data_IF_698115052772
#
_entry.id   IF_698115052772
#
_cell.length_a   1.000
_cell.length_b   1.000
_cell.length_c   1.000
_cell.angle_alpha   90.00
_cell.angle_beta   90.00
_cell.angle_gamma   90.00
#
_symmetry.space_group_name_H-M   'P 1'
#
loop_
_entity.id
_entity.type
_entity.pdbx_description
1 polymer ?
#
# COMPACT_ATOMS: atom_id res chain seq x y z
N UNK A 1 -42.72 -2.47 -20.19
CA UNK A 1 -41.41 -2.97 -20.33
C UNK A 1 -40.49 -3.61 -19.09
N UNK A 2 -40.38 -4.66 -18.72
CA UNK A 2 -39.61 -4.74 -17.37
C UNK A 2 -38.10 -4.84 -17.76
N UNK A 3 -37.58 -3.71 -17.24
CA UNK A 3 -36.20 -3.72 -17.50
C UNK A 3 -35.58 -5.18 -16.14
N UNK A 4 -34.97 -6.10 -16.77
CA UNK A 4 -34.06 -7.02 -16.05
C UNK A 4 -32.82 -6.16 -15.29
N UNK A 5 -33.08 -6.48 -14.46
CA UNK A 5 -31.44 -5.73 -13.79
C UNK A 5 -30.42 -7.34 -14.28
N UNK A 6 -29.79 -6.88 -14.56
CA UNK A 6 -28.53 -7.95 -14.60
C UNK A 6 -28.31 -7.93 -13.26
N UNK A 7 -28.07 -9.13 -12.73
CA UNK A 7 -27.24 -9.59 -11.92
C UNK A 7 -25.70 -9.47 -12.41
N UNK A 8 -24.88 -8.39 -11.66
CA UNK A 8 -23.52 -8.30 -11.71
C UNK A 8 -23.29 -9.50 -10.79
N UNK A 9 -22.49 -10.36 -11.78
CA UNK A 9 -21.72 -11.97 -11.38
C UNK A 9 -21.33 -11.42 -10.01
N UNK A 10 -21.38 -12.23 -8.73
CA UNK A 10 -20.37 -11.73 -7.53
C UNK A 10 -18.85 -11.83 -7.96
N UNK A 11 -18.15 -11.25 -7.49
CA UNK A 11 -16.64 -10.92 -7.73
C UNK A 11 -16.07 -12.46 -7.47
N UNK A 12 -15.10 -12.74 -8.36
CA UNK A 12 -14.41 -14.05 -7.68
C UNK A 12 -13.32 -13.96 -6.70
N UNK A 13 -13.11 -12.42 -6.36
CA UNK A 13 -12.25 -12.80 -4.92
C UNK A 13 -12.87 -11.56 -4.17
N UNK A 14 -12.18 -11.89 -2.72
CA UNK A 14 -13.51 -11.29 -1.71
C UNK A 14 -12.02 -9.32 -1.52
N UNK A 15 -11.13 -9.61 -1.60
CA UNK A 15 -10.25 -8.62 -1.60
C UNK A 15 -9.13 -8.88 -2.30
N UNK A 16 -8.26 -8.16 -2.60
CA UNK A 16 -7.18 -7.85 -3.65
C UNK A 16 -5.77 -6.88 -2.38
N UNK A 17 -4.77 -7.08 -2.29
CA UNK A 17 -3.39 -5.90 -1.76
C UNK A 17 -2.63 -5.98 -2.36
N UNK A 18 -1.64 -5.03 -2.43
CA UNK A 18 -0.42 -4.54 -3.73
C UNK A 18 -0.55 -3.12 -2.63
N UNK A 19 1.25 -3.01 -2.41
CA UNK A 19 2.02 -2.15 -1.60
C UNK A 19 2.79 -1.73 -2.88
N UNK A 20 3.87 -0.55 -2.36
CA UNK A 20 5.64 -0.62 -2.50
C UNK A 20 5.40 -0.69 -4.40
N UNK A 21 4.88 0.36 -5.11
CA UNK A 21 4.47 0.54 -6.29
C UNK A 21 6.07 1.47 -7.28
N UNK A 22 5.64 2.34 -5.94
CA UNK A 22 7.10 3.50 -6.09
C UNK A 22 6.48 4.69 -7.69
N UNK A 23 5.90 4.52 -7.91
CA UNK A 23 5.49 4.79 -9.45
C UNK A 23 5.97 6.25 -9.84
N UNK A 24 6.78 6.69 -10.60
CA UNK A 24 7.08 7.61 -10.83
C UNK A 24 7.49 7.82 -12.65
N UNK A 25 7.80 8.82 -13.43
CA UNK A 25 7.83 9.09 -14.56
C UNK A 25 9.14 7.72 -15.10
N UNK A 26 10.09 7.98 -14.78
CA UNK A 26 11.25 6.81 -14.93
C UNK A 26 10.97 5.34 -15.06
N UNK A 27 9.79 5.10 -14.28
CA UNK A 27 9.35 3.66 -14.55
C UNK A 27 7.95 2.82 -15.22
N UNK A 28 8.57 3.36 -16.57
CA UNK A 28 7.18 3.50 -17.39
C UNK A 28 6.73 1.75 -17.19
N UNK A 29 8.11 1.03 -16.79
CA UNK A 29 7.38 -0.93 -17.37
C UNK A 29 6.17 -0.86 -15.66
N UNK A 30 6.90 -0.57 -15.25
CA UNK A 30 6.12 -0.93 -13.47
C UNK A 30 4.75 -0.23 -13.52
N UNK A 31 4.75 1.21 -13.93
CA UNK A 31 3.83 1.73 -14.35
C UNK A 31 2.98 1.17 -15.02
N UNK A 32 3.20 0.64 -16.35
CA UNK A 32 2.47 0.30 -17.42
C UNK A 32 2.05 -1.40 -16.95
N UNK A 33 2.26 -2.12 -16.30
CA UNK A 33 2.38 -3.28 -15.59
C UNK A 33 1.13 -3.33 -14.61
N UNK A 34 1.39 -2.03 -13.50
CA UNK A 34 0.46 -1.68 -12.65
C UNK A 34 -1.16 -1.38 -13.39
N UNK A 35 -0.77 -0.40 -14.52
CA UNK A 35 -2.42 -0.27 -15.17
C UNK A 35 -3.49 -1.46 -15.52
N UNK A 36 -1.97 -2.65 -15.90
CA UNK A 36 -2.80 -4.07 -16.61
C UNK A 36 -2.98 -4.62 -15.32
N UNK A 37 -2.67 -4.19 -14.31
CA UNK A 37 -3.49 -5.10 -13.02
C UNK A 37 -4.74 -4.68 -12.78
N UNK A 38 -4.90 -3.27 -12.58
CA UNK A 38 -5.50 -2.34 -12.37
C UNK A 38 -7.07 -2.81 -13.55
N UNK A 39 -6.76 -3.09 -14.71
CA UNK A 39 -7.68 -3.45 -15.75
C UNK A 39 -7.58 -5.20 -15.91
N UNK A 40 -7.28 -5.96 -15.37
CA UNK A 40 -7.44 -7.33 -15.67
C UNK A 40 -7.90 -7.63 -14.47
N UNK A 41 -7.10 -7.82 -13.49
CA UNK A 41 -7.06 -8.63 -11.99
C UNK A 41 -7.74 -7.49 -11.32
N UNK A 42 -7.73 -6.56 -10.61
CA UNK A 42 -8.33 -5.96 -9.89
C UNK A 42 -9.92 -5.88 -10.37
N UNK A 43 -10.73 -5.93 -11.38
CA UNK A 43 -12.17 -5.96 -11.78
C UNK A 43 -12.39 -7.46 -10.94
N UNK A 44 -11.69 -8.30 -10.93
CA UNK A 44 -11.94 -9.34 -10.53
C UNK A 44 -12.36 -9.83 -8.91
N UNK A 45 -12.02 -8.65 -7.90
CA UNK A 45 -12.27 -8.54 -6.31
C UNK A 45 -13.44 -7.29 -6.11
N UNK A 46 -14.10 -7.79 -5.14
CA UNK A 46 -14.91 -6.71 -4.32
C UNK A 46 -14.52 -6.14 -3.57
N UNK A 47 -12.93 -5.79 -3.49
CA UNK A 47 -12.02 -4.73 -2.79
C UNK A 47 -10.40 -4.98 -3.22
N UNK A 48 -10.22 -3.70 -3.46
CA UNK A 48 -8.67 -3.55 -3.64
C UNK A 48 -8.38 -2.37 -2.27
N UNK A 49 -7.15 -3.39 -1.66
CA UNK A 49 -6.42 -2.14 -0.91
C UNK A 49 -4.89 -1.76 -1.09
N UNK A 50 -4.73 -0.57 -1.54
CA UNK A 50 -3.29 0.39 -1.52
C UNK A 50 -2.58 0.54 -0.11
N UNK A 51 -1.89 -0.26 -0.16
CA UNK A 51 -1.32 -0.36 1.07
C UNK A 51 0.18 0.63 1.12
N UNK A 52 0.02 1.84 0.91
CA UNK A 52 1.33 2.45 0.46
C UNK A 52 2.00 2.38 0.05
N UNK A 53 2.47 3.58 -0.19
CA UNK A 53 4.05 3.84 -0.85
C UNK A 53 4.06 3.09 -2.67
N UNK A 54 2.89 4.07 -3.01
CA UNK A 54 2.28 3.76 -4.14
C UNK A 54 2.66 5.02 -5.64
N UNK A 55 2.78 6.11 -4.59
CA UNK A 55 3.98 6.85 -5.43
C UNK A 55 5.16 7.26 -4.57
N UNK A 56 6.05 7.22 -5.72
CA UNK A 56 7.58 7.65 -4.69
C UNK A 56 7.56 8.64 -4.33
N UNK A 57 7.34 9.62 -4.52
CA UNK A 57 6.76 10.85 -3.81
C UNK A 57 5.24 11.23 -4.01
N UNK A 58 4.51 11.92 -2.77
CA UNK A 58 3.23 12.74 -2.93
C UNK A 58 3.27 13.66 -2.40
N UNK A 59 3.36 15.00 -2.96
CA UNK A 59 3.94 16.22 -2.26
C UNK A 59 2.68 17.43 -1.83
N UNK A 60 1.59 16.84 -2.32
CA UNK A 60 0.26 17.65 -1.65
C UNK A 60 -0.58 17.30 -2.89
N UNK A 61 -2.15 17.46 -2.87
CA UNK A 61 -3.20 17.14 -3.87
C UNK A 61 -3.17 18.00 -5.36
N UNK A 62 -2.21 19.57 -4.70
CA UNK A 62 -2.41 20.44 -5.97
C UNK A 62 -1.28 20.08 -6.89
N UNK A 63 -0.59 19.10 -6.93
CA UNK A 63 0.14 18.15 -7.79
C UNK A 63 -0.69 17.43 -8.70
N UNK A 64 -1.90 17.27 -8.66
CA UNK A 64 -2.96 16.24 -9.42
C UNK A 64 -3.30 16.71 -10.98
N UNK A 65 -2.19 17.48 -11.16
CA UNK A 65 -2.77 18.20 -12.24
C UNK A 65 -1.41 17.57 -13.30
N UNK A 66 -0.46 16.65 -12.85
CA UNK A 66 0.69 15.92 -13.12
C UNK A 66 -0.09 14.79 -14.07
N UNK A 67 0.56 14.65 -15.70
CA UNK A 67 -0.31 13.32 -16.04
C UNK A 67 -0.46 12.03 -15.34
N UNK A 68 0.95 11.86 -14.94
CA UNK A 68 0.64 10.28 -14.22
C UNK A 68 -0.15 10.43 -13.09
N UNK A 69 -0.48 11.46 -12.36
CA UNK A 69 -1.50 11.74 -11.10
C UNK A 69 -2.60 11.84 -11.30
N UNK A 70 -3.27 12.23 -12.93
CA UNK A 70 -4.58 12.39 -12.98
C UNK A 70 -4.92 10.37 -13.70
N UNK A 71 -3.77 10.35 -14.45
CA UNK A 71 -3.89 8.61 -15.22
C UNK A 71 -4.26 7.92 -13.89
N UNK A 72 -3.40 7.70 -12.87
CA UNK A 72 -4.27 7.35 -11.44
C UNK A 72 -5.39 7.50 -11.20
N UNK A 73 -5.68 8.52 -10.64
CA UNK A 73 -7.03 8.54 -10.16
C UNK A 73 -7.86 8.38 -11.25
N UNK A 74 -7.72 8.69 -12.56
CA UNK A 74 -9.05 8.16 -13.59
C UNK A 74 -8.95 6.87 -13.64
N UNK A 75 -7.89 5.96 -13.61
CA UNK A 75 -7.97 4.64 -13.49
C UNK A 75 -8.43 3.32 -12.12
N UNK A 76 -8.47 4.58 -11.25
CA UNK A 76 -8.88 3.90 -10.06
C UNK A 76 -10.07 3.95 -9.71
N UNK A 77 -10.50 5.39 -10.38
CA UNK A 77 -12.61 6.05 -10.28
C UNK A 77 -12.85 4.96 -11.50
N UNK A 78 -12.39 4.43 -12.59
CA UNK A 78 -12.97 3.78 -13.63
C UNK A 78 -13.07 2.14 -12.64
N UNK A 79 -12.15 1.71 -11.94
CA UNK A 79 -12.46 0.67 -11.45
C UNK A 79 -13.65 1.11 -10.72
N UNK A 80 -13.75 1.05 -9.93
CA UNK A 80 -14.87 1.74 -9.03
C UNK A 80 -16.24 1.94 -9.41
N UNK A 81 -16.04 2.37 -10.77
CA UNK A 81 -17.18 2.22 -11.68
C UNK A 81 -17.71 0.66 -12.07
N UNK A 82 -16.49 -0.19 -11.85
CA UNK A 82 -17.02 -1.35 -12.36
C UNK A 82 -17.61 -2.35 -11.21
N UNK A 83 -17.52 -1.57 -10.01
CA UNK A 83 -17.83 -2.05 -8.52
C UNK A 83 -17.30 -2.42 -7.74
N UNK A 84 -15.61 -2.48 -8.19
CA UNK A 84 -15.02 -2.82 -7.20
C UNK A 84 -14.30 -1.69 -6.27
N UNK A 85 -14.46 -1.59 -4.74
CA UNK A 85 -14.47 -0.54 -3.41
C UNK A 85 -12.84 -0.66 -3.30
N UNK A 86 -12.29 1.15 -4.13
CA UNK A 86 -10.95 1.06 -4.19
C UNK A 86 -10.38 1.76 -2.23
N UNK A 87 -9.87 1.57 -1.34
CA UNK A 87 -8.95 2.05 -0.37
C UNK A 87 -7.84 2.00 -0.32
N UNK A 88 -6.89 3.07 -0.07
CA UNK A 88 -5.69 3.85 0.02
C UNK A 88 -5.33 3.76 1.47
N UNK A 89 -4.34 3.52 1.83
CA UNK A 89 -3.46 3.59 3.42
C UNK A 89 -2.25 4.17 2.75
N UNK A 90 -2.09 5.14 3.52
CA UNK A 90 -0.33 6.36 3.05
C UNK A 90 0.96 5.72 3.75
N UNK A 91 1.86 5.23 2.58
CA UNK A 91 2.53 4.87 3.12
C UNK A 91 3.81 6.10 3.22
N UNK A 92 4.86 5.46 3.56
CA UNK A 92 6.16 6.69 3.74
C UNK A 92 6.46 7.62 2.97
N UNK A 93 6.37 7.73 1.65
CA UNK A 93 6.48 8.22 0.17
C UNK A 93 5.24 9.10 -0.21
N UNK A 94 3.92 8.58 0.40
CA UNK A 94 3.19 8.96 0.04
C UNK A 94 1.56 9.23 0.88
N UNK A 95 2.53 9.95 2.10
CA UNK A 95 1.76 9.89 3.33
C UNK A 95 0.85 11.61 2.78
N UNK A 96 0.92 12.49 2.28
CA UNK A 96 0.58 13.42 1.52
C UNK A 96 -0.73 13.32 0.77
N UNK A 97 -1.17 12.39 0.34
CA UNK A 97 -2.28 11.81 -0.50
C UNK A 97 -3.05 12.27 0.55
N UNK A 98 -4.28 13.32 0.15
CA UNK A 98 -5.39 13.86 0.75
C UNK A 98 -6.92 13.68 -0.08
N UNK A 99 -7.63 13.82 0.88
CA UNK A 99 -9.35 13.90 0.50
C UNK A 99 -9.54 14.37 -1.61
N UNK A 100 -8.59 15.34 -1.52
CA UNK A 100 -9.07 16.11 -3.27
C UNK A 100 -8.84 15.04 -3.79
N UNK A 101 -7.17 14.26 -3.86
CA UNK A 101 -7.38 12.70 -4.26
C UNK A 101 -8.18 12.14 -4.30
N UNK A 102 -8.60 11.43 -3.08
CA UNK A 102 -9.38 10.65 -2.76
C UNK A 102 -10.27 11.05 -3.67
N UNK A 103 -11.33 11.95 -3.32
CA UNK A 103 -12.16 12.02 -4.32
C UNK A 103 -12.38 12.24 -5.32
N UNK A 104 -11.16 12.51 -6.40
CA UNK A 104 -11.05 12.47 -7.66
C UNK A 104 -11.00 11.02 -7.86
N UNK A 105 -10.48 10.27 -7.23
CA UNK A 105 -9.75 8.30 -7.83
C UNK A 105 -11.12 7.82 -6.89
N UNK A 106 -12.24 8.50 -6.57
CA UNK A 106 -13.20 7.19 -6.08
C UNK A 106 -12.93 6.23 -4.87
N UNK A 107 -11.99 6.91 -4.11
CA UNK A 107 -11.31 5.98 -3.27
C UNK A 107 -11.52 6.38 -1.37
N UNK A 108 -11.41 5.41 -0.64
CA UNK A 108 -11.48 5.70 0.44
C UNK A 108 -9.86 5.79 1.51
N UNK A 109 -9.85 6.56 1.70
CA UNK A 109 -8.51 6.91 2.70
C UNK A 109 -8.83 5.82 3.88
N UNK A 110 -7.80 4.93 4.33
CA UNK A 110 -7.76 4.45 6.07
C UNK A 110 -6.18 4.75 6.62
N UNK A 111 -6.87 4.74 8.29
CA UNK A 111 -6.16 5.07 9.03
C UNK A 111 -4.98 3.79 9.25
N UNK A 112 -3.63 4.31 9.04
CA UNK A 112 -2.24 2.97 9.51
C UNK A 112 -2.52 2.97 11.08
N UNK A 113 -2.57 1.65 12.23
CA UNK A 113 -2.91 0.93 10.87
C UNK A 113 -4.58 0.52 10.74
N UNK A 114 -5.09 -0.13 10.48
CA UNK A 114 -6.80 -0.67 9.62
C UNK A 114 -6.73 -1.61 10.38
N UNK A 115 -8.20 -2.13 11.10
CA UNK A 115 -8.58 -3.42 11.33
C UNK A 115 -9.58 -3.35 10.66
N UNK A 116 -9.84 -5.03 10.12
CA UNK A 116 -11.16 -4.96 8.82
C UNK A 116 -11.29 -7.09 9.45
N UNK A 117 -12.65 -6.84 8.69
CA UNK A 117 -13.04 -8.62 8.66
C UNK A 117 -13.17 -8.78 7.12
N UNK A 118 -12.69 -9.70 7.01
CA UNK A 118 -12.70 -10.09 5.21
C UNK A 118 -12.80 -11.58 5.54
N UNK A 119 -13.60 -12.09 4.52
CA UNK A 119 -13.64 -13.26 4.43
C UNK A 119 -14.00 -14.57 6.06
N UNK A 120 -14.28 -13.86 6.86
CA UNK A 120 -14.06 -14.87 8.22
C UNK A 120 -12.46 -14.51 8.86
N UNK A 121 -11.37 -13.85 8.29
CA UNK A 121 -10.22 -13.58 8.73
C UNK A 121 -10.53 -11.90 9.77
N UNK A 122 -10.08 -11.90 10.79
CA UNK A 122 -9.78 -10.19 11.36
C UNK A 122 -8.16 -10.33 11.37
N UNK A 123 -8.57 -9.20 10.17
CA UNK A 123 -6.92 -8.71 9.49
C UNK A 123 -6.86 -6.95 10.39
N UNK A 124 -5.45 -7.27 10.50
CA UNK A 124 -4.84 -5.84 10.79
C UNK A 124 -4.19 -5.86 9.36
N UNK A 125 -4.30 -4.33 8.65
CA UNK A 125 -3.77 -3.85 7.70
C UNK A 125 -2.76 -2.82 8.03
N UNK A 126 -1.86 -2.52 7.38
CA UNK A 126 -0.59 -1.45 7.79
C UNK A 126 0.57 -1.13 6.43
N UNK A 127 0.51 -0.22 6.35
CA UNK A 127 1.92 0.10 5.54
C UNK A 127 3.13 -0.66 6.04
N UNK A 128 3.94 -0.57 7.35
CA UNK A 128 4.73 -1.71 7.89
C UNK A 128 5.48 -0.90 8.62
N UNK A 129 6.14 0.51 8.04
CA UNK A 129 6.73 1.47 8.52
C UNK A 129 6.99 2.34 9.85
N UNK A 130 5.74 1.87 10.70
CA UNK A 130 5.53 2.31 11.82
C UNK A 130 5.59 1.54 13.06
N UNK A 131 6.09 0.07 12.53
CA UNK A 131 6.47 -1.34 13.22
C UNK A 131 8.49 -1.32 13.00
N UNK A 132 9.04 -0.71 12.61
CA UNK A 132 10.12 -0.30 12.05
C UNK A 132 10.96 -0.21 13.47
N UNK A 133 10.46 -0.70 14.63
CA UNK A 133 10.84 0.59 15.73
C UNK A 133 12.20 0.16 15.87
N UNK A 134 12.96 -0.64 15.58
CA UNK A 134 14.27 -0.54 15.74
C UNK A 134 15.33 0.63 15.33
N UNK A 135 14.63 1.36 13.89
CA UNK A 135 15.29 2.82 13.51
C UNK A 135 14.58 3.63 13.56
N UNK A 136 15.67 4.48 15.01
CA UNK A 136 15.02 5.20 15.71
C UNK A 136 15.04 6.60 15.13
N UNK A 137 16.31 6.85 14.20
CA UNK A 137 16.25 7.32 13.46
C UNK A 137 14.96 7.72 12.52
N UNK A 138 14.55 6.79 11.70
CA UNK A 138 13.41 7.33 10.83
C UNK A 138 12.57 7.17 11.71
N UNK A 139 12.25 6.54 12.93
CA UNK A 139 11.10 6.75 13.94
C UNK A 139 10.70 8.61 14.47
N UNK A 140 11.94 9.13 14.90
CA UNK A 140 12.01 10.40 15.04
C UNK A 140 11.51 11.15 13.89
N UNK A 141 12.04 11.06 12.24
CA UNK A 141 11.70 11.51 11.56
C UNK A 141 10.44 11.67 11.34
N UNK A 142 9.93 10.17 11.27
CA UNK A 142 8.21 9.83 10.88
C UNK A 142 7.45 10.44 12.25
N UNK A 143 7.68 10.58 13.19
CA UNK A 143 6.69 11.17 13.81
C UNK A 143 6.79 12.82 13.71
N UNK A 144 8.09 13.49 13.37
CA UNK A 144 7.84 14.62 13.58
C UNK A 144 6.97 15.08 11.83
N UNK A 145 7.35 14.51 10.51
CA UNK A 145 6.19 14.49 9.32
C UNK A 145 5.06 14.42 9.63
N UNK A 146 4.42 13.60 10.02
CA UNK A 146 2.85 13.08 10.38
C UNK A 146 2.44 13.85 11.13
N UNK A 147 2.73 14.81 11.85
CA UNK A 147 2.56 16.05 12.81
C UNK A 147 1.42 16.66 11.69
N UNK A 148 -0.16 17.32 12.76
CA UNK A 148 -0.42 18.05 11.59
C UNK A 148 -0.14 19.53 11.31
N UNK A 149 0.65 20.61 12.13
CA UNK A 149 1.65 21.57 11.99
C UNK A 149 2.80 21.29 11.29
N UNK A 150 3.21 20.04 11.17
CA UNK A 150 4.15 19.84 9.98
C UNK A 150 3.80 20.12 8.60
N UNK A 151 2.96 19.32 8.84
CA UNK A 151 2.02 18.61 7.33
C UNK A 151 1.68 20.20 6.72
N UNK A 152 0.94 20.87 7.19
CA UNK A 152 -0.21 22.40 7.31
C UNK A 152 1.00 23.20 6.74
N UNK A 153 2.58 23.36 7.92
CA UNK A 153 3.51 24.62 7.38
C UNK A 153 3.98 24.00 5.97
N UNK A 154 4.39 22.60 5.61
CA UNK A 154 4.90 21.65 4.32
C UNK A 154 4.16 22.13 3.27
N UNK A 155 2.73 21.89 3.26
CA UNK A 155 1.73 22.02 2.16
C UNK A 155 1.34 23.62 2.03
N UNK A 156 1.45 24.47 3.12
CA UNK A 156 1.81 25.66 2.21
C UNK A 156 2.74 26.35 1.62
N UNK A 157 4.14 25.55 1.26
CA UNK A 157 5.13 26.44 0.15
C UNK A 157 4.63 25.77 -0.74
N UNK A 158 5.44 26.90 -2.11
CA UNK A 158 5.13 26.65 -3.41
C UNK A 158 5.62 24.95 -3.71
N UNK A 159 4.62 24.64 -4.45
CA UNK A 159 4.36 22.99 -5.23
C UNK A 159 6.52 22.73 -5.57
N UNK A 160 6.82 23.64 -6.20
CA UNK A 160 8.36 23.45 -6.76
C UNK A 160 9.23 23.80 -5.44
N UNK A 161 9.21 24.00 -4.37
CA UNK A 161 9.88 23.90 -3.46
C UNK A 161 9.78 23.01 -2.46
N UNK A 162 8.52 22.39 -2.69
CA UNK A 162 7.67 20.94 -1.87
C UNK A 162 8.87 20.01 -2.99
N UNK A 163 8.66 19.92 -4.06
CA UNK A 163 9.01 18.79 -5.01
C UNK A 163 10.76 18.81 -4.74
N UNK A 164 11.32 20.14 -4.38
CA UNK A 164 12.64 19.91 -4.36
C UNK A 164 13.11 19.42 -3.05
N UNK A 165 12.48 19.78 -1.72
CA UNK A 165 12.78 19.02 -0.61
C UNK A 165 12.54 17.87 -0.21
N UNK A 166 11.50 17.28 -1.27
CA UNK A 166 10.57 15.88 -1.11
C UNK A 166 11.98 15.17 -1.47
N UNK A 167 12.60 15.46 -2.95
CA UNK A 167 13.95 15.31 -3.81
C UNK A 167 15.13 15.06 -2.50
N UNK A 168 15.42 15.90 -2.08
CA UNK A 168 16.48 15.97 -0.97
C UNK A 168 16.47 15.19 0.16
N UNK A 169 15.18 14.97 0.95
CA UNK A 169 14.80 13.99 1.43
C UNK A 169 14.95 12.46 1.29
N UNK A 170 14.82 12.30 -0.03
CA UNK A 170 15.00 10.72 -0.83
C UNK A 170 16.35 10.76 -0.83
N UNK A 171 17.30 11.36 -1.42
CA UNK A 171 18.62 11.23 -1.49
C UNK A 171 19.40 10.96 -0.26
N UNK A 172 19.22 11.93 0.75
CA UNK A 172 19.05 11.66 2.38
C UNK A 172 18.99 10.15 2.79
N UNK A 173 17.48 10.06 2.46
CA UNK A 173 17.15 8.59 3.09
C UNK A 173 18.10 7.16 2.32
N UNK A 174 18.05 7.46 0.99
CA UNK A 174 18.98 6.47 0.60
C UNK A 174 20.31 6.45 0.99
N UNK A 175 21.07 7.35 1.14
CA UNK A 175 22.34 7.56 1.64
C UNK A 175 22.73 7.05 2.73
N UNK A 176 21.11 7.11 3.93
CA UNK A 176 21.39 6.69 5.30
C UNK A 176 20.86 4.97 5.69
N UNK A 177 20.59 4.76 4.55
CA UNK A 177 20.33 3.07 4.07
C UNK A 177 21.09 2.36 4.16
N UNK A 178 22.65 3.10 2.98
CA UNK A 178 23.39 2.20 2.71
C UNK A 178 24.27 1.68 4.17
N UNK A 179 24.74 2.21 4.87
CA UNK A 179 25.18 1.55 6.58
C UNK A 179 24.22 0.89 7.54
N UNK A 180 22.77 0.67 7.06
CA UNK A 180 21.90 0.16 7.75
C UNK A 180 22.08 -1.28 7.97
N UNK A 181 21.83 -2.20 8.96
CA UNK A 181 22.32 -3.50 8.86
C UNK A 181 20.34 -4.07 8.62
N UNK A 182 20.52 -5.00 7.96
CA UNK A 182 19.12 -5.89 7.42
C UNK A 182 17.89 -5.87 8.50
N UNK A 183 18.56 -6.04 9.68
CA UNK A 183 17.90 -6.32 10.87
C UNK A 183 16.87 -4.90 11.63
N UNK A 184 17.59 -3.63 11.24
CA UNK A 184 17.25 -2.69 11.80
C UNK A 184 16.17 -1.99 11.12
N UNK A 185 16.17 -2.60 9.46
CA UNK A 185 15.03 -1.99 8.61
C UNK A 185 13.79 -2.58 8.32
N UNK A 186 14.14 -3.58 9.30
CA UNK A 186 12.92 -4.30 9.34
C UNK A 186 11.84 -4.29 10.31
N UNK A 187 10.62 -5.03 10.46
CA UNK A 187 9.73 -4.82 11.57
C UNK A 187 10.20 -5.20 12.83
N UNK A 188 9.92 -4.71 14.28
CA UNK A 188 10.48 -5.16 15.30
C UNK A 188 9.47 -6.27 15.79
N UNK A 189 9.74 -7.52 16.13
CA UNK A 189 9.03 -8.85 16.56
C UNK A 189 8.08 -8.57 17.60
N UNK A 190 8.44 -7.67 18.90
CA UNK A 190 7.60 -7.21 20.05
C UNK A 190 6.51 -6.42 19.53
N UNK A 191 6.95 -5.21 18.74
CA UNK A 191 6.03 -4.50 17.92
C UNK A 191 4.67 -4.86 17.47
N UNK A 192 5.22 -5.57 16.60
CA UNK A 192 4.29 -6.69 15.83
C UNK A 192 3.40 -8.18 16.95
N UNK A 193 4.23 -8.36 17.41
CA UNK A 193 2.96 -8.87 18.87
C UNK A 193 2.01 -8.23 19.38
N UNK A 194 2.44 -7.08 20.07
CA UNK A 194 1.71 -5.89 20.79
C UNK A 194 0.80 -5.70 20.13
N UNK A 195 1.12 -5.40 18.58
CA UNK A 195 0.11 -4.87 17.52
C UNK A 195 -1.15 -6.22 17.31
N UNK A 196 -0.86 -6.99 17.28
CA UNK A 196 -1.65 -8.71 16.97
C UNK A 196 -2.26 -8.70 18.53
N UNK A 197 -1.77 -7.74 19.83
CA UNK A 197 -2.66 -8.17 21.00
C UNK A 197 -3.45 -7.38 21.22
N UNK A 198 -3.16 -6.23 20.65
CA UNK A 198 -3.93 -5.24 20.60
C UNK A 198 -5.26 -4.64 19.70
N UNK A 199 -5.17 -5.37 18.64
CA UNK A 199 -6.31 -5.77 17.44
C UNK A 199 -7.33 -6.57 17.92
N UNK A 200 -6.77 -7.59 18.53
CA UNK A 200 -7.22 -9.44 18.53
C UNK A 200 -7.11 -9.49 16.65
N UNK A 201 -6.45 -9.17 16.02
CA UNK A 201 -6.53 -9.40 14.56
C UNK A 201 -5.82 -10.98 14.46
N UNK A 202 -5.97 -11.93 13.62
CA UNK A 202 -5.20 -12.93 13.68
C UNK A 202 -4.31 -13.35 12.15
N UNK A 203 -4.52 -12.32 11.25
CA UNK A 203 -3.78 -12.29 10.02
C UNK A 203 -3.26 -10.39 10.19
N UNK A 204 -2.19 -10.43 9.49
CA UNK A 204 -1.58 -9.11 9.30
C UNK A 204 -0.81 -9.18 7.98
N UNK A 205 -1.27 -8.14 7.02
CA UNK A 205 -0.82 -7.83 5.46
C UNK A 205 0.20 -6.36 5.62
N UNK A 206 1.12 -6.46 4.63
CA UNK A 206 1.89 -4.89 5.32
C UNK A 206 2.75 -5.40 4.03
N UNK A 207 3.28 -3.95 3.83
CA UNK A 207 4.70 -3.71 2.69
C UNK A 207 6.29 -2.98 3.58
N UNK A 208 6.47 -1.89 2.39
CA UNK A 208 7.24 -1.16 3.42
C UNK A 208 8.73 -1.64 3.11
N UNK A 209 8.90 -3.54 3.63
CA UNK A 209 10.63 -4.19 4.05
C UNK A 209 10.88 -4.69 2.92
N UNK A 210 10.19 -4.72 1.69
CA UNK A 210 10.30 -5.28 0.10
C UNK A 210 10.75 -6.91 0.60
N UNK A 211 10.57 -7.39 1.52
CA UNK A 211 10.56 -9.10 1.37
C UNK A 211 9.59 -9.93 1.58
N UNK A 212 9.17 -9.90 0.13
CA UNK A 212 7.93 -10.54 0.66
C UNK A 212 7.71 -12.09 1.08
N UNK A 213 7.21 -12.56 2.20
CA UNK A 213 7.39 -13.66 2.57
C UNK A 213 5.31 -13.97 3.67
N UNK A 214 5.49 -15.26 3.78
CA UNK A 214 4.54 -15.54 5.44
C UNK A 214 5.04 -15.68 6.83
N UNK A 215 5.44 -15.42 7.58
CA UNK A 215 5.43 -15.32 8.52
C UNK A 215 4.68 -16.07 9.66
N UNK A 216 4.91 -16.88 10.67
CA UNK A 216 4.48 -17.32 11.61
C UNK A 216 4.80 -16.70 13.35
N UNK A 217 3.74 -16.14 13.66
CA UNK A 217 3.77 -16.02 15.04
C UNK A 217 2.89 -16.53 16.31
N UNK A 218 3.81 -17.06 17.08
CA UNK A 218 2.74 -18.23 18.09
C UNK A 218 2.69 -17.09 18.98
N UNK A 219 1.75 -16.18 19.45
CA UNK A 219 1.09 -15.65 20.75
C UNK A 219 -0.12 -16.56 21.45
N UNK A 220 0.79 -16.80 22.73
CA UNK A 220 -0.64 -17.12 23.73
C UNK A 220 -1.19 -18.24 22.95
N UNK A 221 -0.73 -19.38 22.45
CA UNK A 221 -0.71 -20.48 21.77
C UNK A 221 -1.79 -20.41 20.40
N UNK A 222 -2.16 -19.48 20.15
CA UNK A 222 -2.76 -19.11 18.96
C UNK A 222 -1.57 -19.11 17.46
N UNK A 223 -1.60 -19.12 16.53
CA UNK A 223 -0.92 -19.16 15.60
C UNK A 223 -1.76 -17.89 14.79
N UNK A 224 -0.66 -16.96 14.60
CA UNK A 224 -1.07 -15.52 13.57
C UNK A 224 -0.17 -15.41 12.60
N UNK A 225 -0.83 -15.04 11.19
CA UNK A 225 0.20 -15.21 10.18
C UNK A 225 0.70 -13.87 9.78
N UNK A 226 1.51 -13.45 9.14
CA UNK A 226 2.11 -12.06 8.85
C UNK A 226 2.82 -12.19 7.47
N UNK A 227 1.95 -11.29 6.51
CA UNK A 227 2.52 -11.27 5.31
C UNK A 227 2.74 -10.37 4.69
N UNK A 228 3.99 -10.35 3.81
CA UNK A 228 4.82 -8.99 3.56
C UNK A 228 4.72 -8.93 1.83
N UNK A 229 4.03 -7.74 1.53
CA UNK A 229 4.13 -7.86 0.00
C UNK A 229 5.44 -7.07 -0.31
N UNK A 230 5.78 -7.42 -1.92
CA UNK A 230 6.49 -7.20 -2.50
C UNK A 230 6.79 -5.92 -3.08
N UNK A 231 8.03 -5.01 -3.09
CA UNK A 231 7.93 -3.95 -4.07
C UNK A 231 7.87 -4.12 -5.62
N UNK A 232 7.29 -3.47 -6.57
CA UNK A 232 7.29 -3.38 -7.69
C UNK A 232 8.28 -2.42 -8.36
N UNK A 233 9.13 -3.11 -8.96
CA UNK A 233 10.25 -3.02 -10.35
C UNK A 233 10.59 -3.95 -11.37
N UNK A 234 10.08 -3.27 -12.29
CA UNK A 234 10.41 -4.35 -13.92
C UNK A 234 10.93 -2.93 -14.33
N UNK A 235 11.37 -2.07 -14.21
CA UNK A 235 12.84 -0.91 -14.95
C UNK A 235 13.77 -1.36 -14.36
N UNK A 236 14.72 -1.69 -13.25
CA UNK A 236 15.75 -1.61 -12.69
C UNK A 236 15.98 -3.55 -12.43
N UNK A 237 16.88 -3.38 -12.40
CA UNK A 237 17.43 -5.08 -12.25
C UNK A 237 16.72 -6.24 -12.36
N UNK A 238 16.56 -6.99 -11.52
CA UNK A 238 15.54 -8.30 -12.07
C UNK A 238 14.15 -7.79 -11.40
N UNK A 239 13.35 -8.28 -12.75
CA UNK A 239 11.81 -7.59 -12.95
C UNK A 239 11.04 -8.42 -11.03
N UNK A 240 10.33 -7.28 -10.43
CA UNK A 240 9.65 -8.39 -9.49
C UNK A 240 8.73 -7.28 -8.89
N UNK A 241 7.59 -8.39 -8.18
CA UNK A 241 6.43 -7.34 -7.88
C UNK A 241 5.43 -8.41 -7.65
N UNK A 242 4.21 -8.52 -6.36
CA UNK A 242 3.53 -9.68 -6.13
C UNK A 242 2.18 -8.97 -5.46
N UNK A 243 1.20 -9.64 -5.60
CA UNK A 243 0.09 -9.22 -4.99
C UNK A 243 -0.73 -10.31 -3.89
N UNK A 244 -1.29 -9.97 -2.82
CA UNK A 244 -2.27 -10.98 -2.28
C UNK A 244 -3.64 -10.72 -2.67
N UNK A 245 -4.19 -12.27 -2.87
CA UNK A 245 -5.54 -12.01 -2.46
C UNK A 245 -6.37 -12.76 -1.91
N UNK A 246 -7.47 -12.40 -1.17
CA UNK A 246 -8.49 -13.50 -0.25
C UNK A 246 -9.85 -13.50 -0.99
N UNK A 247 -9.72 -15.13 -1.45
CA UNK A 247 -11.58 -15.60 -1.73
C UNK A 247 -12.21 -15.18 -0.68
N UNK A 248 -13.55 -15.83 -1.74
CA UNK A 248 -14.94 -15.70 -0.36
C UNK A 248 -14.62 -17.10 0.42
N UNK A 249 -13.74 -18.13 0.50
CA UNK A 249 -13.83 -18.93 1.44
C UNK A 249 -12.80 -19.25 2.34
N UNK A 250 -11.97 -17.92 2.33
CA UNK A 250 -10.99 -17.45 3.34
C UNK A 250 -9.55 -17.71 2.82
N UNK A 251 -9.00 -18.07 1.86
CA UNK A 251 -7.90 -18.83 1.36
C UNK A 251 -7.53 -17.48 0.90
N UNK A 252 -6.16 -17.05 1.58
CA UNK A 252 -5.16 -16.29 1.18
C UNK A 252 -4.10 -16.76 -0.05
N UNK A 253 -4.17 -16.71 -0.94
CA UNK A 253 -2.86 -16.50 -1.76
C UNK A 253 -2.01 -15.40 -2.05
N UNK A 254 -1.27 -16.00 -2.82
CA UNK A 254 0.11 -14.78 -3.32
C UNK A 254 -0.04 -15.13 -4.76
N UNK A 255 0.20 -13.94 -5.68
CA UNK A 255 0.00 -14.17 -7.07
C UNK A 255 1.41 -12.88 -7.63
N UNK A 256 2.15 -13.54 -8.78
CA UNK A 256 2.73 -13.18 -9.36
C UNK A 256 2.22 -11.55 -9.66
N UNK A 257 3.02 -11.08 -11.03
CA UNK A 257 2.74 -9.69 -11.95
C UNK A 257 1.62 -10.75 -12.99
N UNK A 258 1.81 -11.43 -13.27
CA UNK A 258 1.05 -12.36 -14.56
C UNK A 258 -0.59 -12.57 -13.84
N UNK A 259 -0.37 -12.93 -12.62
CA UNK A 259 -1.58 -13.38 -11.79
C UNK A 259 -1.72 -15.30 -11.43
N UNK A 260 -0.32 -15.40 -12.07
CA UNK A 260 0.15 -16.78 -11.59
C UNK A 260 0.25 -17.02 -10.10
N UNK A 261 -0.48 -18.14 -9.30
CA UNK A 261 -0.19 -18.83 -8.21
C UNK A 261 1.07 -18.81 -7.69
N UNK A 262 2.18 -18.01 -6.43
CA UNK A 262 2.81 -18.72 -6.51
C UNK A 262 3.70 -18.66 -4.90
N UNK A 263 4.04 -19.69 -4.51
CA UNK A 263 4.31 -20.01 -2.87
C UNK A 263 5.08 -18.93 -1.66
N UNK A 264 4.34 -18.79 -0.92
CA UNK A 264 4.59 -17.62 0.03
C UNK A 264 5.79 -17.71 0.93
#
# INVERSE_FOLDING_TARGET
>A
MTVQASKQAQPEMAALFVSDLHLQEDMPRTMQAFFTFLQEQAPCAAQLYLLGDIFEAWVGDDDMNDPCHRRMADAIRHLGEQGTEVFWMAGNRDFLVGEHFAQAAGMTLLADPFVTTIAGHSLVLTHGDAWCTDDTAYMEFRAQVRQPEWQKNFLALPLEQRKKIAEDLRAGSREAQKGKSYAITDVNEQAITDLFDRTAATVMIHGHTHRPAMHRHLIRETTHLRYVLSDWDLDHGTPRGDWLSIDHNGTIHRHDLHGDDIEN
#
